data_IF_748175803611
#
_entry.id   IF_748175803611
#
_cell.length_a   1.000
_cell.length_b   1.000
_cell.length_c   1.000
_cell.angle_alpha   90.00
_cell.angle_beta   90.00
_cell.angle_gamma   90.00
#
_symmetry.space_group_name_H-M   'P 1'
#
loop_
_entity.id
_entity.type
_entity.pdbx_description
1 polymer ?
#
# COMPACT_ATOMS: atom_id res chain seq x y z
N UNK A 1 -45.88 -27.84 57.38
CA UNK A 1 -45.27 -26.65 57.74
C UNK A 1 -44.11 -26.78 57.30
N UNK A 2 -43.57 -26.26 56.58
CA UNK A 2 -42.45 -26.00 55.95
C UNK A 2 -41.39 -24.91 56.63
N UNK A 3 -40.09 -25.51 57.07
CA UNK A 3 -39.07 -24.71 57.82
C UNK A 3 -37.93 -24.36 57.27
N UNK A 4 -36.88 -24.87 55.96
CA UNK A 4 -35.84 -24.78 55.49
C UNK A 4 -36.39 -24.11 53.90
N UNK A 5 -35.25 -23.44 53.09
CA UNK A 5 -35.37 -23.31 51.74
C UNK A 5 -35.38 -24.72 50.85
N UNK A 6 -36.02 -24.36 49.47
CA UNK A 6 -35.95 -25.42 48.47
C UNK A 6 -36.53 -26.52 49.18
N UNK A 7 -37.75 -26.52 49.90
CA UNK A 7 -38.23 -27.58 50.17
C UNK A 7 -39.59 -27.91 49.59
N UNK A 8 -40.16 -28.96 49.10
CA UNK A 8 -41.30 -28.97 48.53
C UNK A 8 -42.41 -28.58 49.75
N UNK A 9 -43.34 -27.70 49.05
CA UNK A 9 -44.88 -27.15 49.62
C UNK A 9 -45.81 -28.13 49.21
N UNK A 10 -45.78 -28.31 47.37
CA UNK A 10 -46.56 -29.14 46.91
C UNK A 10 -46.07 -30.17 45.72
N UNK A 11 -46.42 -30.60 45.30
CA UNK A 11 -46.10 -31.68 44.12
C UNK A 11 -47.16 -32.78 43.26
N UNK A 12 -46.89 -31.86 41.91
CA UNK A 12 -48.04 -33.07 41.25
C UNK A 12 -46.93 -33.67 40.76
N UNK A 13 -47.08 -35.18 40.52
CA UNK A 13 -46.69 -36.16 39.88
C UNK A 13 -46.71 -37.30 38.91
N UNK A 14 -46.28 -37.18 37.49
CA UNK A 14 -46.48 -38.25 36.92
C UNK A 14 -45.87 -39.57 36.88
N UNK A 15 -46.88 -40.89 37.30
CA UNK A 15 -45.84 -42.09 37.40
C UNK A 15 -46.41 -42.81 36.45
N UNK A 16 -45.24 -43.93 35.55
CA UNK A 16 -45.46 -44.80 34.92
C UNK A 16 -45.01 -46.28 35.55
N UNK A 17 -45.63 -46.78 35.73
CA UNK A 17 -45.66 -48.47 36.42
C UNK A 17 -45.04 -47.97 37.69
N UNK A 18 -45.51 -47.26 38.70
CA UNK A 18 -45.10 -47.20 39.52
C UNK A 18 -43.98 -45.85 39.96
N UNK A 19 -43.01 -45.89 38.62
CA UNK A 19 -42.30 -45.15 38.52
C UNK A 19 -42.58 -43.46 38.68
N UNK A 20 -41.84 -42.71 39.29
CA UNK A 20 -42.08 -41.11 38.88
C UNK A 20 -41.29 -40.90 37.46
N UNK A 21 -41.91 -40.51 36.59
CA UNK A 21 -41.33 -40.10 35.44
C UNK A 21 -41.16 -38.68 35.03
N UNK A 22 -42.61 -37.82 35.56
CA UNK A 22 -42.16 -36.48 35.58
C UNK A 22 -42.99 -35.79 37.08
N UNK A 23 -42.39 -34.70 37.02
CA UNK A 23 -42.61 -33.79 38.39
C UNK A 23 -42.83 -32.37 38.32
N UNK A 24 -44.07 -31.58 38.69
CA UNK A 24 -44.21 -30.29 39.09
C UNK A 24 -44.15 -30.51 40.34
N UNK A 25 -42.91 -29.76 40.78
CA UNK A 25 -43.03 -29.49 41.80
C UNK A 25 -42.96 -27.76 42.69
N UNK A 26 -43.73 -27.86 43.95
CA UNK A 26 -43.65 -26.02 44.17
C UNK A 26 -43.16 -26.41 45.77
N UNK A 27 -41.95 -25.49 45.52
CA UNK A 27 -40.52 -25.14 46.87
C UNK A 27 -40.50 -23.93 47.29
N UNK A 28 -40.38 -24.35 48.56
CA UNK A 28 -40.35 -22.75 49.35
C UNK A 28 -38.78 -22.26 48.45
N UNK A 29 -38.73 -20.87 48.46
CA UNK A 29 -37.53 -20.67 48.10
C UNK A 29 -36.24 -20.27 48.85
N UNK A 30 -35.61 -19.41 48.94
CA UNK A 30 -34.25 -19.23 49.58
C UNK A 30 -34.64 -18.25 51.00
N UNK A 31 -35.85 -17.58 50.98
CA UNK A 31 -35.84 -16.75 52.05
C UNK A 31 -36.44 -17.58 53.25
N UNK A 32 -35.78 -17.88 54.28
CA UNK A 32 -36.17 -19.19 55.29
C UNK A 32 -36.76 -17.40 56.78
N UNK A 33 -36.81 -16.68 56.94
CA UNK A 33 -36.99 -15.64 57.87
C UNK A 33 -38.69 -15.28 57.68
N UNK A 34 -38.63 -14.72 56.46
CA UNK A 34 -40.29 -13.94 56.30
C UNK A 34 -41.27 -15.12 55.16
N UNK A 35 -40.37 -16.06 54.76
CA UNK A 35 -41.25 -17.39 54.02
C UNK A 35 -42.69 -17.03 53.24
N UNK A 36 -41.92 -16.07 52.45
CA UNK A 36 -43.18 -15.43 50.96
C UNK A 36 -42.64 -15.90 50.28
N UNK A 37 -41.57 -16.44 49.61
CA UNK A 37 -40.95 -16.57 48.45
C UNK A 37 -41.25 -18.08 48.13
N UNK A 38 -41.32 -18.21 46.84
CA UNK A 38 -41.01 -19.83 46.47
C UNK A 38 -41.01 -19.94 45.05
N UNK A 39 -40.53 -20.74 44.49
CA UNK A 39 -40.10 -21.44 43.05
C UNK A 39 -40.90 -22.88 42.89
N UNK A 40 -41.12 -22.62 41.57
CA UNK A 40 -41.56 -23.95 40.62
C UNK A 40 -40.43 -24.88 39.81
N UNK A 41 -40.29 -25.54 39.78
CA UNK A 41 -39.52 -27.06 39.58
C UNK A 41 -40.30 -27.96 38.39
N UNK A 42 -39.80 -28.13 37.32
CA UNK A 42 -40.07 -29.08 36.21
C UNK A 42 -38.75 -30.10 36.47
N UNK A 43 -39.45 -31.09 36.33
CA UNK A 43 -38.25 -32.07 36.47
C UNK A 43 -38.87 -33.75 35.31
N UNK A 44 -37.90 -34.62 34.59
CA UNK A 44 -38.33 -35.24 33.70
C UNK A 44 -37.43 -36.44 34.22
N UNK A 45 -37.65 -37.59 34.14
CA UNK A 45 -36.58 -38.92 34.48
C UNK A 45 -36.45 -39.55 33.07
N UNK A 46 -35.02 -39.30 33.19
CA UNK A 46 -33.97 -40.41 31.89
C UNK A 46 -34.53 -42.00 32.09
N UNK A 47 -34.18 -42.65 31.21
CA UNK A 47 -34.20 -44.19 31.20
C UNK A 47 -33.65 -44.89 32.63
N UNK A 48 -32.92 -44.72 33.05
CA UNK A 48 -32.47 -44.91 34.89
C UNK A 48 -33.47 -44.48 35.96
N UNK A 49 -34.47 -43.73 35.44
CA UNK A 49 -35.43 -43.83 36.70
C UNK A 49 -35.25 -42.67 38.10
N UNK A 50 -34.23 -41.45 37.51
CA UNK A 50 -33.83 -40.42 38.25
C UNK A 50 -34.39 -39.37 37.53
N UNK A 51 -35.52 -38.60 38.42
CA UNK A 51 -36.05 -37.11 38.49
C UNK A 51 -34.96 -36.12 38.60
N UNK A 52 -34.64 -35.52 37.37
CA UNK A 52 -33.40 -34.24 37.44
C UNK A 52 -34.86 -33.07 36.76
N UNK A 53 -33.97 -31.87 37.20
CA UNK A 53 -34.99 -30.48 37.09
C UNK A 53 -34.60 -30.43 35.87
N UNK A 54 -34.88 -29.49 35.09
CA UNK A 54 -35.10 -29.34 33.60
C UNK A 54 -35.78 -28.06 33.65
N UNK A 55 -36.64 -27.76 33.76
CA UNK A 55 -36.82 -25.83 34.55
C UNK A 55 -37.08 -25.70 35.90
N UNK A 56 -36.94 -24.46 36.22
CA UNK A 56 -36.97 -23.82 37.55
C UNK A 56 -37.09 -22.34 37.29
N UNK A 57 -38.25 -21.77 37.65
CA UNK A 57 -38.83 -20.65 37.70
C UNK A 57 -38.50 -20.15 39.27
N UNK A 58 -37.68 -19.05 39.32
CA UNK A 58 -36.80 -18.74 40.73
C UNK A 58 -37.85 -17.79 41.62
N UNK A 59 -37.65 -17.58 42.76
CA UNK A 59 -38.39 -16.30 43.58
C UNK A 59 -38.24 -15.30 42.81
N UNK A 60 -37.10 -14.65 42.12
CA UNK A 60 -37.05 -13.44 41.52
C UNK A 60 -37.82 -13.35 40.19
N UNK A 61 -38.68 -14.24 39.87
CA UNK A 61 -39.05 -14.50 38.70
C UNK A 61 -38.04 -14.93 36.99
N UNK A 62 -36.94 -14.93 37.50
CA UNK A 62 -36.42 -15.91 36.44
C UNK A 62 -36.40 -17.27 36.06
N UNK A 63 -36.14 -17.33 34.76
CA UNK A 63 -36.48 -19.02 34.37
C UNK A 63 -35.37 -19.34 34.13
N UNK A 64 -34.45 -20.51 34.68
CA UNK A 64 -33.62 -21.47 34.40
C UNK A 64 -33.96 -22.74 33.29
N UNK A 65 -33.02 -23.02 32.53
CA UNK A 65 -33.29 -24.34 31.57
C UNK A 65 -31.99 -25.25 31.99
N UNK A 66 -32.06 -26.12 32.30
CA UNK A 66 -30.91 -27.50 32.37
C UNK A 66 -30.87 -28.30 31.68
N UNK A 67 -30.34 -28.80 30.47
CA UNK A 67 -29.92 -30.08 30.12
C UNK A 67 -28.95 -30.87 30.34
N UNK A 68 -29.08 -32.10 30.60
CA UNK A 68 -27.95 -33.28 31.00
C UNK A 68 -27.97 -34.12 30.07
N UNK A 69 -28.12 -33.30 28.55
CA UNK A 69 -27.25 -34.20 27.16
C UNK A 69 -26.31 -33.47 26.97
N UNK A 70 -25.44 -34.06 26.66
CA UNK A 70 -24.37 -33.53 26.02
C UNK A 70 -24.03 -32.87 25.08
N UNK A 71 -25.16 -33.67 23.75
CA UNK A 71 -25.10 -33.77 22.41
C UNK A 71 -26.68 -32.78 22.67
N UNK A 72 -27.74 -31.96 23.54
CA UNK A 72 -28.44 -31.49 23.52
C UNK A 72 -28.78 -30.19 23.27
N UNK A 73 -30.07 -29.73 22.42
CA UNK A 73 -30.89 -28.65 22.63
C UNK A 73 -31.76 -28.45 23.79
N UNK A 74 -31.35 -27.33 24.30
CA UNK A 74 -31.65 -26.23 25.32
C UNK A 74 -33.20 -25.55 25.08
N UNK A 75 -32.72 -25.14 23.85
CA UNK A 75 -34.59 -24.40 23.36
C UNK A 75 -34.45 -25.68 22.11
N UNK A 76 -35.23 -26.00 21.77
CA UNK A 76 -35.63 -26.52 20.58
C UNK A 76 -37.45 -26.35 20.23
N UNK A 77 -37.42 -25.54 19.38
CA UNK A 77 -38.69 -25.27 18.43
C UNK A 77 -38.89 -25.96 17.24
N UNK A 78 -38.80 -26.92 17.36
CA UNK A 78 -37.96 -27.52 15.62
C UNK A 78 -39.31 -28.52 15.98
N UNK A 79 -40.42 -28.23 14.85
CA UNK A 79 -41.22 -29.24 14.30
C UNK A 79 -41.04 -29.11 13.21
N UNK A 80 -40.96 -30.21 11.86
CA UNK A 80 -40.10 -30.71 10.55
C UNK A 80 -41.56 -29.65 9.82
N UNK A 81 -42.24 -28.71 10.24
CA UNK A 81 -42.81 -28.01 9.19
C UNK A 81 -42.96 -26.53 9.23
N UNK A 82 -42.45 -25.88 8.35
CA UNK A 82 -42.41 -24.67 8.87
C UNK A 82 -42.99 -23.93 9.50
N UNK A 83 -42.31 -23.99 11.06
CA UNK A 83 -42.63 -23.17 11.88
C UNK A 83 -41.78 -22.15 12.12
N UNK A 84 -41.79 -20.57 12.50
CA UNK A 84 -40.99 -19.58 12.58
C UNK A 84 -40.95 -19.76 14.53
N UNK A 85 -39.67 -19.71 15.15
CA UNK A 85 -39.26 -19.74 16.40
C UNK A 85 -38.61 -18.44 16.50
N UNK A 86 -39.27 -17.61 17.33
CA UNK A 86 -38.55 -16.35 17.57
C UNK A 86 -38.00 -16.63 19.45
N UNK A 87 -36.88 -16.31 19.06
CA UNK A 87 -36.54 -15.99 21.05
C UNK A 87 -37.22 -14.53 20.69
N UNK A 88 -38.11 -13.75 20.82
CA UNK A 88 -38.31 -12.49 21.23
C UNK A 88 -38.37 -11.88 22.45
N UNK A 89 -36.98 -11.24 22.96
CA UNK A 89 -36.58 -10.01 23.76
C UNK A 89 -37.52 -9.15 24.17
N UNK A 90 -37.99 -8.99 24.74
CA UNK A 90 -38.77 -7.60 24.83
C UNK A 90 -38.27 -7.32 26.43
N UNK A 91 -37.46 -6.28 26.23
CA UNK A 91 -37.16 -5.05 27.32
C UNK A 91 -37.47 -3.98 27.06
N UNK A 92 -38.62 -3.30 28.21
CA UNK A 92 -38.57 -1.94 28.63
C UNK A 92 -37.70 -1.48 28.63
N UNK A 93 -36.79 -0.53 27.98
CA UNK A 93 -36.13 0.81 28.09
C UNK A 93 -34.54 0.01 28.14
N UNK A 94 -34.13 0.70 27.44
CA UNK A 94 -32.76 1.41 27.13
C UNK A 94 -31.17 0.21 26.93
N UNK A 95 -31.63 -0.59 26.99
CA UNK A 95 -30.03 -1.97 26.74
C UNK A 95 -30.77 -2.91 26.29
N UNK A 96 -30.84 -3.44 24.95
CA UNK A 96 -31.32 -4.70 24.34
C UNK A 96 -30.17 -5.55 24.21
N UNK A 97 -29.90 -6.28 24.88
CA UNK A 97 -28.50 -7.05 24.57
C UNK A 97 -28.92 -8.89 24.96
N UNK A 98 -28.55 -9.75 23.68
CA UNK A 98 -29.11 -10.90 23.78
C UNK A 98 -27.62 -11.51 24.00
N UNK A 99 -27.37 -11.82 25.58
CA UNK A 99 -26.13 -12.61 26.11
C UNK A 99 -26.14 -13.94 25.95
N UNK A 100 -24.92 -14.20 24.82
CA UNK A 100 -24.43 -15.59 24.72
C UNK A 100 -23.15 -15.57 25.09
N UNK A 101 -23.40 -16.19 26.45
CA UNK A 101 -21.91 -16.07 27.54
C UNK A 101 -21.71 -17.96 27.67
N UNK A 102 -20.38 -18.15 27.28
CA UNK A 102 -20.00 -19.58 27.48
C UNK A 102 -18.52 -19.24 28.40
N UNK A 103 -18.51 -20.12 29.24
CA UNK A 103 -17.42 -20.34 30.39
C UNK A 103 -16.22 -20.01 29.97
N UNK A 104 -16.02 -21.29 29.10
CA UNK A 104 -15.07 -21.93 28.35
C UNK A 104 -14.79 -21.88 26.57
N UNK A 105 -14.04 -20.99 26.13
CA UNK A 105 -13.72 -21.42 25.20
C UNK A 105 -13.83 -21.30 23.73
N UNK A 106 -15.49 -21.19 23.20
CA UNK A 106 -16.01 -20.68 21.82
C UNK A 106 -17.03 -20.22 21.98
N UNK A 107 -17.07 -18.71 21.40
CA UNK A 107 -18.50 -17.76 21.59
C UNK A 107 -19.01 -18.15 20.16
N UNK A 108 -19.92 -18.65 19.11
CA UNK A 108 -20.24 -18.40 18.29
C UNK A 108 -22.11 -18.28 18.10
N UNK A 109 -22.13 -17.58 17.08
CA UNK A 109 -23.42 -17.47 16.25
C UNK A 109 -23.68 -18.05 14.99
N UNK A 110 -23.88 -19.53 15.24
CA UNK A 110 -24.09 -19.94 13.79
C UNK A 110 -25.38 -20.27 12.68
N UNK A 111 -25.10 -19.83 11.80
CA UNK A 111 -26.88 -19.63 11.12
C UNK A 111 -26.48 -20.72 9.86
N UNK A 112 -27.08 -22.00 9.83
CA UNK A 112 -26.89 -23.05 9.11
C UNK A 112 -27.91 -22.88 8.20
N UNK A 113 -27.42 -23.38 6.66
CA UNK A 113 -29.55 -23.65 5.70
C UNK A 113 -29.37 -25.09 6.09
N UNK A 114 -30.82 -25.42 5.82
CA UNK A 114 -31.10 -26.95 6.09
C UNK A 114 -30.86 -27.89 5.18
N UNK A 115 -30.11 -27.37 4.08
CA UNK A 115 -29.38 -28.34 2.92
C UNK A 115 -28.15 -28.72 2.99
N UNK A 116 -27.42 -29.23 4.82
CA UNK A 116 -26.37 -29.58 4.57
C UNK A 116 -25.32 -28.96 4.86
N UNK A 117 -23.72 -28.77 4.93
CA UNK A 117 -22.72 -28.42 5.54
C UNK A 117 -22.25 -26.96 5.30
N UNK A 118 -22.53 -26.53 4.65
CA UNK A 118 -22.68 -24.89 4.49
C UNK A 118 -23.10 -23.86 5.05
N UNK A 119 -22.93 -23.14 5.82
CA UNK A 119 -23.53 -22.19 6.75
C UNK A 119 -22.48 -20.89 7.15
N UNK A 120 -22.88 -19.70 7.16
CA UNK A 120 -22.46 -18.78 7.95
C UNK A 120 -22.10 -18.82 8.80
N UNK A 121 -21.17 -18.27 9.73
CA UNK A 121 -21.30 -17.98 11.10
C UNK A 121 -20.52 -16.96 11.96
N UNK A 122 -20.68 -16.21 12.97
CA UNK A 122 -19.48 -15.52 13.41
C UNK A 122 -19.62 -15.46 14.66
N UNK A 123 -18.71 -15.10 15.30
CA UNK A 123 -17.72 -14.84 17.02
C UNK A 123 -16.76 -14.98 16.87
N UNK A 124 -16.57 -14.91 18.32
CA UNK A 124 -15.28 -15.26 19.38
C UNK A 124 -14.81 -16.58 19.40
N UNK A 125 -13.22 -16.29 19.10
CA UNK A 125 -12.60 -17.44 19.44
C UNK A 125 -11.68 -17.72 20.65
N UNK A 126 -11.39 -18.33 20.91
CA UNK A 126 -10.14 -18.60 22.26
C UNK A 126 -9.43 -17.76 22.53
N UNK A 127 -8.44 -17.26 21.24
CA UNK A 127 -8.22 -16.05 21.48
C UNK A 127 -7.80 -14.66 21.40
N UNK A 128 -9.61 -14.28 21.70
CA UNK A 128 -10.60 -13.30 21.58
C UNK A 128 -10.86 -12.53 19.82
N UNK A 129 -10.20 -13.13 18.87
CA UNK A 129 -10.78 -12.64 17.71
C UNK A 129 -12.23 -13.10 17.25
N UNK A 130 -12.51 -11.84 16.75
CA UNK A 130 -14.27 -12.08 16.34
C UNK A 130 -13.86 -12.25 14.53
N UNK A 131 -14.87 -13.34 14.19
CA UNK A 131 -14.54 -14.05 13.31
C UNK A 131 -15.72 -13.93 12.43
N UNK A 132 -15.94 -14.28 11.12
CA UNK A 132 -16.82 -14.70 10.00
C UNK A 132 -15.97 -15.73 9.33
N UNK A 133 -17.17 -17.15 9.76
CA UNK A 133 -16.71 -18.12 8.16
C UNK A 133 -17.80 -18.75 7.72
N UNK A 134 -17.34 -19.12 6.60
CA UNK A 134 -18.87 -20.51 5.70
C UNK A 134 -18.18 -21.67 5.58
N UNK A 135 -19.02 -22.99 6.26
CA UNK A 135 -18.45 -23.97 6.57
C UNK A 135 -16.91 -23.86 7.39
N UNK A 136 -15.89 -24.62 7.20
CA UNK A 136 -14.66 -24.04 7.84
C UNK A 136 -13.46 -23.43 7.55
N UNK A 137 -13.73 -22.59 6.54
CA UNK A 137 -12.92 -21.52 6.00
C UNK A 137 -13.42 -19.84 6.97
N UNK A 138 -12.37 -19.49 7.38
CA UNK A 138 -12.22 -17.75 7.71
C UNK A 138 -12.38 -17.48 6.26
N UNK A 139 -13.34 -16.35 6.39
CA UNK A 139 -13.70 -15.12 6.03
C UNK A 139 -12.99 -13.72 5.94
N UNK A 140 -13.43 -13.48 7.35
CA UNK A 140 -12.85 -11.95 8.04
C UNK A 140 -13.14 -12.31 9.36
N UNK A 141 -11.49 -11.85 10.03
CA UNK A 141 -11.41 -11.95 11.14
C UNK A 141 -10.93 -10.42 11.88
N UNK A 142 -11.51 -10.25 12.66
CA UNK A 142 -10.57 -9.21 13.86
C UNK A 142 -9.89 -9.34 14.83
N UNK A 143 -9.03 -9.59 14.57
CA UNK A 143 -7.82 -10.18 15.83
C UNK A 143 -7.68 -9.59 17.20
N UNK A 144 -7.23 -10.02 18.21
CA UNK A 144 -7.20 -9.05 19.27
C UNK A 144 -6.34 -7.88 19.38
N UNK A 145 -5.41 -7.79 18.21
CA UNK A 145 -4.85 -6.70 18.19
C UNK A 145 -5.41 -5.45 17.23
N UNK A 146 -7.29 -5.52 17.09
CA UNK A 146 -8.03 -4.55 16.19
C UNK A 146 -7.73 -4.78 14.77
N UNK A 147 -6.86 -5.66 14.14
CA UNK A 147 -6.90 -5.45 13.23
C UNK A 147 -7.89 -6.56 11.91
N UNK A 148 -7.80 -5.75 11.08
CA UNK A 148 -9.46 -6.50 10.21
C UNK A 148 -8.32 -7.31 8.97
N UNK A 149 -8.42 -8.76 8.97
CA UNK A 149 -8.28 -9.57 8.46
C UNK A 149 -8.81 -10.13 7.26
N UNK A 150 -9.10 -9.93 5.78
CA UNK A 150 -10.16 -11.08 4.98
C UNK A 150 -9.25 -11.97 4.07
N UNK A 151 -9.61 -12.87 4.14
CA UNK A 151 -9.23 -14.47 3.15
C UNK A 151 -8.01 -15.17 4.21
N UNK A 152 -7.30 -14.63 4.56
CA UNK A 152 -6.68 -15.08 5.89
C UNK A 152 -6.49 -15.05 7.30
N UNK A 153 -6.20 -15.73 8.17
CA UNK A 153 -6.05 -15.47 9.90
C UNK A 153 -5.34 -14.95 10.40
N UNK A 154 -4.02 -14.87 9.86
CA UNK A 154 -2.48 -14.40 10.43
C UNK A 154 -2.68 -12.94 9.24
N UNK A 155 -1.98 -11.91 10.51
CA UNK A 155 -1.33 -10.55 10.09
C UNK A 155 -0.24 -10.27 9.62
N UNK A 156 0.27 -10.17 8.83
CA UNK A 156 1.84 -10.34 8.09
C UNK A 156 2.25 -8.85 8.06
N UNK A 157 3.51 -8.63 8.24
CA UNK A 157 4.00 -7.33 8.03
C UNK A 157 4.67 -7.04 6.43
N UNK A 158 4.70 -6.12 6.24
CA UNK A 158 4.67 -5.75 4.54
C UNK A 158 5.12 -4.25 4.87
N UNK A 159 6.64 -4.12 4.27
CA UNK A 159 7.41 -2.74 3.93
C UNK A 159 8.14 -2.93 5.95
N UNK A 160 7.80 -2.87 6.84
CA UNK A 160 7.87 -2.80 8.06
C UNK A 160 6.55 -2.31 8.96
N UNK A 161 5.72 -2.39 8.40
CA UNK A 161 4.02 -1.89 8.86
C UNK A 161 3.16 -3.16 8.93
N UNK A 162 2.77 -3.48 9.90
CA UNK A 162 1.45 -4.60 10.05
C UNK A 162 0.43 -3.25 10.48
N UNK A 163 -0.38 -2.99 9.01
CA UNK A 163 -1.22 -2.75 8.81
C UNK A 163 -2.59 -3.02 9.20
N UNK A 164 -3.89 -2.14 9.56
CA UNK A 164 -4.91 -2.42 10.25
C UNK A 164 -5.80 -3.04 9.34
N UNK A 165 -6.06 -3.05 8.32
CA UNK A 165 -6.71 -3.78 7.13
C UNK A 165 -5.42 -4.15 6.17
N UNK A 166 -5.87 -5.45 5.94
CA UNK A 166 -5.37 -6.73 5.24
C UNK A 166 -6.12 -7.69 4.16
N UNK A 167 -5.69 -7.65 3.08
CA UNK A 167 -6.59 -8.63 2.44
C UNK A 167 -5.45 -9.55 1.64
N UNK A 168 -5.99 -10.77 1.81
CA UNK A 168 -5.21 -12.25 1.24
C UNK A 168 -5.92 -12.90 0.32
N UNK A 169 -5.49 -13.37 -0.85
CA UNK A 169 -5.99 -13.97 -1.69
C UNK A 169 -4.79 -14.85 -2.35
N UNK A 170 -5.09 -15.60 -3.30
CA UNK A 170 -3.78 -16.42 -4.01
C UNK A 170 -4.20 -16.32 -5.65
N UNK A 171 -5.43 -14.99 -6.01
CA UNK A 171 -5.45 -14.92 -7.52
C UNK A 171 -5.80 -13.01 -7.34
N UNK A 172 -5.88 -12.45 -8.99
CA UNK A 172 -6.51 -11.25 -8.31
C UNK A 172 -7.64 -11.01 -8.24
N UNK A 173 -8.62 -11.83 -7.87
CA UNK A 173 -10.14 -11.60 -7.85
C UNK A 173 -10.36 -11.56 -5.59
N UNK A 174 -9.34 -12.34 -5.12
CA UNK A 174 -8.94 -12.50 -4.46
C UNK A 174 -8.20 -11.75 -3.13
N UNK A 175 -7.48 -11.11 -4.03
CA UNK A 175 -6.35 -10.16 -3.35
C UNK A 175 -6.61 -8.32 -4.11
N UNK A 176 -7.88 -8.02 -4.18
CA UNK A 176 -8.09 -7.07 -4.49
C UNK A 176 -9.14 -5.97 -3.70
N UNK A 177 -8.71 -5.12 -3.98
CA UNK A 177 -9.70 -3.49 -3.45
C UNK A 177 -10.39 -2.90 -4.64
N UNK A 178 -11.72 -2.78 -4.83
CA UNK A 178 -12.41 -1.96 -5.51
C UNK A 178 -13.02 -1.30 -4.91
N UNK A 179 -13.12 -0.12 -5.26
CA UNK A 179 -13.68 1.73 -4.87
C UNK A 179 -14.57 2.13 -6.07
N UNK A 180 -15.90 1.69 -6.43
CA UNK A 180 -16.85 1.92 -7.23
C UNK A 180 -18.15 3.13 -6.60
N UNK A 181 -17.70 4.55 -7.51
CA UNK A 181 -18.93 5.08 -7.51
C UNK A 181 -19.98 4.90 -8.75
N UNK A 182 -21.52 5.15 -8.55
CA UNK A 182 -22.52 4.89 -9.63
C UNK A 182 -23.21 6.23 -9.49
N UNK A 183 -22.97 7.07 -10.39
CA UNK A 183 -23.64 8.40 -10.10
C UNK A 183 -23.89 9.13 -11.17
N UNK A 184 -24.91 9.96 -11.58
CA UNK A 184 -25.02 10.49 -13.15
C UNK A 184 -24.32 11.82 -12.93
N UNK A 185 -23.32 11.89 -12.24
CA UNK A 185 -22.45 13.61 -11.88
C UNK A 185 -21.29 13.19 -12.52
N UNK A 186 -20.49 14.12 -12.52
CA UNK A 186 -18.83 14.19 -12.83
C UNK A 186 -18.15 14.03 -12.22
N UNK A 187 -18.30 13.69 -10.61
CA UNK A 187 -17.53 13.17 -9.41
C UNK A 187 -16.49 11.57 -9.56
N UNK A 188 -15.80 11.53 -9.09
CA UNK A 188 -15.20 10.33 -8.91
C UNK A 188 -15.52 9.54 -7.72
N UNK A 189 -15.31 8.14 -7.48
CA UNK A 189 -14.95 7.71 -5.98
C UNK A 189 -13.50 8.17 -5.62
N UNK A 190 -13.00 7.89 -4.62
CA UNK A 190 -11.98 8.44 -3.97
C UNK A 190 -10.76 7.57 -2.66
N UNK A 191 -9.81 7.46 -2.97
CA UNK A 191 -9.12 7.13 -2.20
C UNK A 191 -8.23 8.59 -1.47
N UNK A 192 -8.69 8.14 -0.18
CA UNK A 192 -8.13 9.30 0.35
C UNK A 192 -7.44 9.48 1.72
N UNK A 193 -5.73 10.06 1.91
CA UNK A 193 -4.81 9.49 2.43
C UNK A 193 -4.50 11.26 3.09
N UNK A 194 -4.67 11.80 4.56
CA UNK A 194 -4.51 12.72 5.01
C UNK A 194 -3.89 12.62 6.11
N UNK A 195 -3.03 13.44 6.97
CA UNK A 195 -2.14 13.97 7.47
C UNK A 195 -2.48 15.04 8.48
N UNK A 196 -2.15 14.72 10.12
CA UNK A 196 -1.96 15.92 11.04
C UNK A 196 -0.75 15.92 11.74
N UNK A 197 -0.18 16.95 12.19
CA UNK A 197 0.81 16.64 13.42
C UNK A 197 0.67 16.77 14.86
N UNK A 198 -1.18 16.49 15.04
CA UNK A 198 -1.68 16.21 16.09
C UNK A 198 -1.99 14.61 16.94
N UNK A 199 -1.78 14.49 18.20
CA UNK A 199 -1.70 12.98 18.52
C UNK A 199 -2.81 12.45 18.62
N UNK A 200 -3.80 13.00 19.13
CA UNK A 200 -5.17 12.88 19.09
C UNK A 200 -6.01 12.56 17.96
N UNK A 201 -6.75 11.43 17.86
CA UNK A 201 -7.79 11.31 16.34
C UNK A 201 -8.88 12.05 16.63
N UNK A 202 -8.64 13.04 15.70
CA UNK A 202 -10.24 13.89 15.63
C UNK A 202 -9.60 15.24 16.06
N UNK A 203 -8.55 15.81 16.33
CA UNK A 203 -7.77 16.72 16.41
C UNK A 203 -6.95 17.10 15.25
N UNK A 204 -6.57 18.89 15.18
CA UNK A 204 -5.81 19.13 14.11
C UNK A 204 -4.67 20.01 14.50
N UNK A 205 -3.69 19.72 14.16
CA UNK A 205 -2.20 20.52 14.18
C UNK A 205 -1.91 20.66 12.98
N UNK A 206 -0.80 21.60 12.70
CA UNK A 206 -0.68 21.97 11.17
C UNK A 206 0.36 20.99 10.78
N UNK A 207 0.75 20.44 8.98
CA UNK A 207 2.07 20.20 9.04
C UNK A 207 3.16 20.94 8.87
N UNK A 208 3.85 20.20 8.83
CA UNK A 208 5.62 20.83 8.59
C UNK A 208 6.25 20.92 6.90
N UNK A 209 6.83 21.99 6.60
CA UNK A 209 7.83 21.36 5.38
C UNK A 209 8.59 20.19 5.69
N UNK A 210 8.85 19.24 4.45
CA UNK A 210 9.25 17.71 4.09
C UNK A 210 7.97 16.62 4.95
N UNK A 211 6.85 16.84 5.66
CA UNK A 211 6.03 16.05 5.81
C UNK A 211 5.80 14.97 5.09
N UNK A 212 5.78 13.55 5.10
CA UNK A 212 4.87 12.81 3.92
C UNK A 212 3.30 12.57 4.51
N UNK A 213 2.47 12.84 4.05
CA UNK A 213 1.20 13.06 3.54
C UNK A 213 0.29 11.60 3.63
N UNK A 214 1.43 11.54 2.22
CA UNK A 214 0.52 9.70 1.60
C UNK A 214 1.44 8.77 1.30
N UNK A 215 1.39 7.52 1.23
CA UNK A 215 2.46 6.83 0.36
C UNK A 215 1.60 5.80 -0.24
N UNK A 216 1.87 5.24 -1.08
CA UNK A 216 1.75 4.06 -1.91
C UNK A 216 3.49 3.03 -2.03
N UNK A 217 2.81 2.09 -1.41
CA UNK A 217 4.73 1.46 -1.37
C UNK A 217 4.06 -0.05 -2.43
N UNK A 218 5.05 -0.76 -3.27
CA UNK A 218 5.04 -1.72 -4.11
C UNK A 218 6.56 -2.76 -3.33
N UNK A 219 5.67 -3.62 -3.10
CA UNK A 219 6.65 -5.21 -2.31
C UNK A 219 6.41 -5.76 -2.77
N UNK A 220 7.97 -6.55 -2.92
CA UNK A 220 8.16 -7.87 -3.19
C UNK A 220 8.57 -9.06 -2.02
N UNK A 221 8.17 -10.25 -2.35
CA UNK A 221 9.06 -11.06 -1.15
C UNK A 221 10.21 -11.34 -1.82
N UNK A 222 11.64 -11.25 -1.08
CA UNK A 222 12.68 -11.55 -1.56
C UNK A 222 13.12 -12.89 -1.35
N UNK A 223 12.49 -13.78 -1.11
CA UNK A 223 12.20 -15.41 -0.15
C UNK A 223 12.53 -15.31 0.85
N UNK A 224 12.66 -13.86 1.80
CA UNK A 224 13.32 -13.98 3.39
C UNK A 224 11.61 -13.28 3.91
N UNK A 225 11.38 -12.32 3.35
CA UNK A 225 10.09 -11.60 3.36
C UNK A 225 9.65 -10.53 3.01
N UNK A 226 8.65 -9.81 3.30
CA UNK A 226 8.13 -8.73 2.58
C UNK A 226 8.03 -7.58 2.59
N UNK A 227 9.66 -7.26 3.14
CA UNK A 227 10.28 -5.61 3.90
C UNK A 227 10.60 -4.95 2.97
N UNK A 228 10.97 -6.06 1.77
CA UNK A 228 11.63 -5.02 0.59
C UNK A 228 10.60 -4.63 -0.25
N UNK A 229 10.67 -2.69 -0.29
CA UNK A 229 10.29 -2.02 -1.79
C UNK A 229 10.65 -1.91 -2.91
N UNK A 230 10.07 -2.25 -4.00
CA UNK A 230 10.68 -1.97 -5.53
C UNK A 230 10.20 -0.98 -6.24
N UNK A 231 9.09 0.00 -5.90
CA UNK A 231 8.86 1.32 -5.81
C UNK A 231 7.93 2.09 -4.84
N UNK A 232 7.78 3.51 -4.77
CA UNK A 232 6.79 3.69 -4.25
C UNK A 232 6.33 5.25 -5.22
N UNK A 233 5.41 5.92 -5.01
CA UNK A 233 4.52 7.06 -4.94
C UNK A 233 4.44 7.29 -3.26
N UNK A 234 4.88 9.12 -3.63
CA UNK A 234 4.68 9.75 -2.08
C UNK A 234 4.27 11.00 -2.28
N UNK A 235 3.45 11.61 -1.15
CA UNK A 235 3.07 12.99 -1.27
C UNK A 235 4.09 13.91 -0.09
N UNK A 236 4.51 14.57 -0.38
CA UNK A 236 5.03 15.73 0.69
C UNK A 236 4.76 16.57 0.83
N UNK A 237 4.62 17.52 1.80
CA UNK A 237 4.73 19.09 1.75
C UNK A 237 6.32 19.41 1.36
N UNK A 238 5.96 20.46 0.88
CA UNK A 238 6.96 21.10 -0.19
C UNK A 238 6.80 22.76 0.02
N UNK A 239 7.09 23.21 0.97
CA UNK A 239 7.09 24.41 1.38
C UNK A 239 6.63 24.97 2.64
N UNK A 240 6.35 26.08 3.08
CA UNK A 240 5.59 27.04 4.19
C UNK A 240 4.04 26.69 4.60
N UNK A 241 3.33 25.60 4.91
CA UNK A 241 2.07 25.21 4.84
C UNK A 241 1.56 26.09 5.69
N UNK A 242 0.44 27.23 6.22
CA UNK A 242 -0.45 28.13 6.11
C UNK A 242 -1.98 28.03 6.02
N UNK A 243 -2.68 28.64 6.94
CA UNK A 243 -4.20 28.45 6.63
C UNK A 243 -4.69 28.46 5.58
N UNK A 244 -5.46 27.31 4.94
CA UNK A 244 -5.50 27.21 3.83
C UNK A 244 -4.88 27.24 2.77
N UNK A 245 -4.06 26.96 3.13
CA UNK A 245 -2.51 26.77 2.31
C UNK A 245 -1.66 25.51 2.48
N UNK A 246 -1.28 24.54 1.43
CA UNK A 246 -0.30 23.67 1.70
C UNK A 246 -0.05 23.04 0.30
N UNK A 247 1.29 23.66 0.50
CA UNK A 247 2.35 23.38 -1.00
C UNK A 247 2.58 22.00 -0.47
N UNK A 248 2.53 21.11 -1.60
CA UNK A 248 2.86 20.04 -2.00
C UNK A 248 3.58 19.03 -2.71
N UNK A 249 4.27 18.58 -2.96
CA UNK A 249 5.13 17.49 -3.83
C UNK A 249 4.43 16.76 -4.28
N UNK A 250 4.96 15.76 -5.77
CA UNK A 250 4.40 14.15 -6.08
C UNK A 250 5.94 13.49 -6.32
N UNK A 251 6.09 12.17 -5.58
CA UNK A 251 7.32 11.94 -5.75
C UNK A 251 7.29 10.36 -6.16
N UNK A 252 8.41 9.48 -7.25
CA UNK A 252 8.07 8.76 -7.59
C UNK A 252 9.57 7.85 -7.32
N UNK A 253 9.54 6.92 -6.77
CA UNK A 253 10.62 5.77 -5.94
C UNK A 253 10.71 4.60 -6.94
N UNK A 254 11.84 4.20 -7.23
CA UNK A 254 12.15 2.63 -7.35
C UNK A 254 13.33 2.28 -6.68
N UNK A 255 13.39 1.19 -6.39
CA UNK A 255 14.33 0.34 -5.79
C UNK A 255 15.88 0.18 -6.97
N UNK A 256 17.19 0.23 -7.08
CA UNK A 256 18.01 -0.05 -7.64
C UNK A 256 18.52 -1.55 -7.87
N UNK A 257 19.05 -2.27 -8.71
CA UNK A 257 19.35 -3.93 -8.67
C UNK A 257 20.71 -3.86 -7.17
N UNK A 258 20.50 -5.06 -6.81
CA UNK A 258 21.78 -5.12 -5.20
C UNK A 258 21.25 -4.36 -4.30
N UNK A 259 19.93 -3.96 -4.23
CA UNK A 259 19.59 -2.48 -2.75
C UNK A 259 17.91 -3.53 -2.80
N UNK A 260 17.49 -3.00 -1.23
CA UNK A 260 16.53 -2.87 -0.57
C UNK A 260 15.80 -1.93 -0.38
N UNK A 261 16.67 -0.77 -1.02
CA UNK A 261 16.10 0.57 -0.44
C UNK A 261 15.66 1.27 -1.82
N UNK A 262 14.05 1.70 -2.59
CA UNK A 262 13.82 2.72 -2.95
C UNK A 262 14.49 3.98 -2.95
N UNK A 263 14.75 4.38 -4.06
CA UNK A 263 15.67 6.03 -4.45
C UNK A 263 14.86 6.78 -5.06
N UNK A 264 14.25 8.16 -4.72
CA UNK A 264 13.37 9.37 -5.45
C UNK A 264 14.10 8.80 -6.78
N UNK A 265 13.04 8.96 -8.17
CA UNK A 265 13.53 8.96 -9.37
C UNK A 265 12.94 10.18 -10.26
N UNK A 266 11.82 10.75 -9.71
CA UNK A 266 11.14 11.61 -10.12
C UNK A 266 10.28 12.67 -9.20
N UNK A 267 10.70 14.08 -9.03
CA UNK A 267 9.69 15.35 -8.22
C UNK A 267 8.58 15.83 -9.46
N UNK A 268 7.73 16.31 -8.74
CA UNK A 268 6.60 16.93 -9.54
C UNK A 268 6.55 18.17 -8.44
N UNK A 269 6.99 19.12 -8.33
CA UNK A 269 7.24 20.59 -7.03
C UNK A 269 5.97 20.92 -7.11
N UNK A 270 5.77 21.89 -5.58
CA UNK A 270 5.21 22.75 -5.81
C UNK A 270 4.38 23.67 -7.01
N UNK A 271 5.67 24.24 -7.74
CA UNK A 271 5.59 24.90 -8.36
C UNK A 271 5.15 23.92 -9.63
N UNK A 272 4.85 22.71 -9.72
CA UNK A 272 4.74 22.09 -11.26
C UNK A 272 5.85 21.98 -12.19
N UNK A 273 6.81 21.88 -11.72
CA UNK A 273 7.97 21.58 -12.21
C UNK A 273 8.45 19.80 -11.91
N UNK A 274 8.83 19.42 -13.33
CA UNK A 274 9.19 17.95 -12.99
C UNK A 274 10.63 17.84 -13.66
N UNK A 275 11.37 17.29 -12.54
CA UNK A 275 13.09 17.40 -12.43
C UNK A 275 12.85 15.63 -12.29
N UNK A 276 14.00 14.75 -12.87
CA UNK A 276 14.01 13.42 -13.66
C UNK A 276 15.71 13.14 -12.87
N UNK A 277 16.53 12.12 -12.01
CA UNK A 277 17.45 12.48 -11.13
C UNK A 277 18.90 12.14 -11.98
N UNK A 278 18.34 11.08 -13.12
CA UNK A 278 19.24 10.10 -14.13
C UNK A 278 19.15 11.07 -15.58
N UNK A 279 18.35 12.44 -15.89
CA UNK A 279 18.68 13.34 -16.83
C UNK A 279 20.18 14.32 -16.46
N UNK A 280 20.66 13.87 -17.82
CA UNK A 280 22.18 14.07 -18.45
C UNK A 280 22.11 15.58 -19.01
N UNK A 281 22.86 16.49 -19.00
CA UNK A 281 23.01 17.73 -19.62
C UNK A 281 24.27 18.25 -19.06
N UNK A 282 25.18 18.35 -20.55
CA UNK A 282 26.41 19.00 -20.18
C UNK A 282 26.39 19.84 -21.26
N UNK A 283 27.13 21.21 -21.47
CA UNK A 283 27.82 22.19 -21.70
C UNK A 283 29.28 22.57 -21.73
N UNK A 284 30.11 21.93 -22.64
CA UNK A 284 31.45 22.17 -22.36
C UNK A 284 31.83 23.47 -23.63
N UNK A 285 32.84 23.89 -23.37
CA UNK A 285 33.52 25.02 -24.08
C UNK A 285 34.65 25.04 -24.32
N UNK A 286 35.57 26.49 -24.61
CA UNK A 286 36.93 26.54 -24.52
C UNK A 286 37.44 27.40 -23.68
N UNK A 287 38.19 27.35 -22.96
CA UNK A 287 38.93 28.40 -21.82
C UNK A 287 39.69 29.28 -22.61
N UNK A 288 40.14 28.83 -23.99
CA UNK A 288 41.21 29.48 -24.20
C UNK A 288 41.23 29.04 -25.91
N UNK A 289 41.60 30.36 -26.56
CA UNK A 289 41.95 29.75 -27.98
C UNK A 289 42.55 28.45 -28.69
N UNK A 290 42.56 27.74 -29.28
CA UNK A 290 43.13 26.62 -30.19
C UNK A 290 43.66 27.66 -30.92
N UNK A 291 44.90 27.66 -31.00
CA UNK A 291 46.05 28.09 -32.35
C UNK A 291 46.03 27.71 -33.19
N UNK A 292 46.26 26.31 -33.65
CA UNK A 292 46.39 25.40 -34.28
C UNK A 292 45.65 24.26 -34.43
N UNK A 293 44.11 23.94 -34.46
CA UNK A 293 43.46 22.73 -34.79
C UNK A 293 43.59 22.07 -35.65
N UNK A 294 43.93 20.88 -36.23
CA UNK A 294 44.06 20.10 -37.30
C UNK A 294 42.37 20.01 -38.16
N UNK A 295 41.83 20.33 -38.95
CA UNK A 295 41.01 20.61 -39.23
C UNK A 295 40.71 19.66 -40.70
N UNK A 296 42.05 18.64 -40.69
CA UNK A 296 42.10 18.06 -42.23
C UNK A 296 41.20 16.25 -41.52
N UNK A 297 40.81 16.45 -40.31
CA UNK A 297 40.10 15.24 -39.66
C UNK A 297 40.62 14.46 -38.90
N UNK A 298 41.43 14.70 -38.09
CA UNK A 298 42.90 14.02 -37.13
C UNK A 298 41.99 13.80 -36.17
N UNK A 299 40.86 14.38 -35.16
CA UNK A 299 40.46 14.06 -34.45
C UNK A 299 39.62 15.25 -33.74
N UNK A 300 38.71 15.05 -32.51
CA UNK A 300 37.64 15.85 -32.24
C UNK A 300 38.29 16.97 -31.74
N UNK A 301 37.94 18.34 -31.82
CA UNK A 301 37.82 19.37 -31.03
C UNK A 301 38.06 19.08 -29.54
N UNK A 302 38.82 19.53 -28.69
CA UNK A 302 39.51 19.44 -27.66
C UNK A 302 38.87 20.47 -26.93
N UNK A 303 36.99 20.39 -26.24
CA UNK A 303 36.26 21.36 -25.24
C UNK A 303 37.08 21.08 -24.23
N UNK A 304 37.89 22.40 -23.35
CA UNK A 304 38.58 22.06 -22.02
C UNK A 304 38.15 22.52 -21.06
N UNK A 305 36.92 23.00 -21.30
CA UNK A 305 36.11 22.97 -19.90
C UNK A 305 34.83 22.60 -19.96
N UNK A 306 34.09 22.50 -18.67
CA UNK A 306 32.87 21.90 -18.19
C UNK A 306 32.39 23.61 -18.25
N UNK A 307 31.42 23.99 -18.57
CA UNK A 307 30.40 25.60 -18.64
C UNK A 307 29.86 25.26 -17.48
N UNK A 308 28.60 24.06 -17.84
CA UNK A 308 27.78 23.44 -17.20
C UNK A 308 27.58 21.88 -16.82
N UNK A 309 27.53 20.87 -16.10
CA UNK A 309 27.06 19.64 -16.56
C UNK A 309 26.06 19.62 -15.17
N UNK A 310 25.01 19.09 -15.46
CA UNK A 310 23.96 18.51 -14.78
C UNK A 310 24.10 16.81 -14.86
N UNK A 311 24.33 15.97 -13.79
CA UNK A 311 24.08 14.94 -13.13
C UNK A 311 23.04 13.94 -12.34
N UNK A 312 23.29 12.93 -12.19
CA UNK A 312 23.14 12.19 -10.99
C UNK A 312 24.66 12.40 -10.28
N UNK A 313 24.55 12.65 -8.94
CA UNK A 313 25.75 13.08 -7.94
C UNK A 313 26.62 11.61 -7.83
N UNK A 314 25.96 10.44 -7.83
CA UNK A 314 26.64 9.82 -7.93
C UNK A 314 27.66 8.87 -9.29
N UNK A 315 27.50 9.81 -10.25
CA UNK A 315 28.34 9.80 -11.12
C UNK A 315 29.07 10.83 -11.30
N UNK A 316 30.80 10.01 -11.87
CA UNK A 316 31.87 10.66 -12.13
C UNK A 316 31.23 12.24 -13.46
N UNK A 317 32.11 13.14 -13.65
CA UNK A 317 31.49 13.61 -14.92
C UNK A 317 32.19 12.69 -16.26
N UNK A 318 31.14 12.59 -17.34
CA UNK A 318 31.12 12.20 -18.35
C UNK A 318 32.03 12.72 -19.60
N UNK A 319 32.42 13.73 -18.89
CA UNK A 319 33.12 14.70 -20.38
C UNK A 319 34.33 14.38 -19.72
N UNK A 320 35.60 14.54 -20.62
CA UNK A 320 37.13 14.41 -20.73
C UNK A 320 37.95 15.65 -21.20
N UNK A 321 37.71 16.67 -20.69
CA UNK A 321 38.42 17.50 -20.98
C UNK A 321 39.77 18.01 -21.40
N UNK A 322 40.63 16.86 -21.36
CA UNK A 322 41.68 16.34 -21.94
C UNK A 322 41.92 15.73 -22.98
N UNK A 323 40.64 15.16 -23.45
CA UNK A 323 40.35 14.47 -25.12
C UNK A 323 39.22 15.46 -25.85
N UNK A 324 38.38 15.74 -25.29
CA UNK A 324 36.81 16.49 -25.55
C UNK A 324 35.73 15.78 -26.03
N UNK A 325 36.06 14.25 -25.48
CA UNK A 325 34.62 13.40 -25.31
C UNK A 325 34.37 13.65 -24.18
N UNK A 326 32.88 12.90 -24.95
CA UNK A 326 31.88 12.74 -23.43
C UNK A 326 31.54 11.08 -23.79
N UNK A 327 31.59 10.30 -22.24
CA UNK A 327 31.61 9.17 -22.48
C UNK A 327 30.09 8.74 -21.93
N UNK A 328 29.30 8.23 -23.25
CA UNK A 328 27.41 8.33 -22.43
C UNK A 328 27.58 7.15 -21.42
N UNK A 329 26.71 7.88 -20.13
CA UNK A 329 26.66 6.74 -19.23
C UNK A 329 25.44 6.17 -19.28
N UNK A 330 24.44 6.36 -19.66
CA UNK A 330 23.45 5.20 -20.13
C UNK A 330 22.80 4.85 -21.41
N UNK A 331 22.04 4.10 -21.60
CA UNK A 331 21.85 3.61 -23.43
C UNK A 331 20.98 4.77 -23.46
N UNK A 332 20.42 5.08 -24.31
CA UNK A 332 19.08 6.48 -24.67
C UNK A 332 19.55 7.35 -26.06
N UNK A 333 17.95 7.92 -26.41
CA UNK A 333 18.13 9.18 -27.37
C UNK A 333 18.97 10.07 -26.41
N UNK A 334 20.15 10.63 -27.31
CA UNK A 334 20.52 12.26 -26.97
C UNK A 334 20.21 13.04 -28.08
N UNK A 335 20.25 14.10 -27.40
CA UNK A 335 20.17 15.29 -28.38
C UNK A 335 21.45 15.87 -28.06
N UNK A 336 22.65 16.17 -29.37
CA UNK A 336 23.79 16.77 -29.54
C UNK A 336 23.60 17.95 -30.67
N UNK A 337 24.71 19.02 -30.14
CA UNK A 337 24.77 20.58 -30.47
C UNK A 337 26.06 20.60 -30.49
N UNK A 338 26.93 21.45 -31.50
CA UNK A 338 28.05 21.84 -31.08
C UNK A 338 27.79 22.62 -32.43
N UNK A 339 29.00 23.88 -32.15
CA UNK A 339 29.08 24.74 -32.66
C UNK A 339 30.93 25.26 -32.65
N UNK A 340 31.54 25.65 -33.88
CA UNK A 340 32.87 26.07 -33.79
C UNK A 340 33.03 26.79 -34.73
N UNK A 341 33.59 28.54 -34.19
CA UNK A 341 34.28 29.63 -35.07
C UNK A 341 35.60 29.81 -34.64
N UNK A 342 35.80 30.01 -36.02
CA UNK A 342 37.23 30.38 -36.65
C UNK A 342 38.22 31.48 -37.05
N UNK A 343 38.74 32.23 -36.61
CA UNK A 343 39.02 33.91 -37.53
C UNK A 343 40.17 33.08 -38.56
N UNK A 344 40.40 32.51 -39.06
CA UNK A 344 41.25 32.10 -40.22
C UNK A 344 40.80 30.78 -40.81
N UNK A 345 40.61 30.57 -41.90
CA UNK A 345 40.16 29.70 -42.35
C UNK A 345 38.25 28.95 -42.48
N UNK A 346 38.11 28.11 -43.63
CA UNK A 346 36.77 28.22 -44.37
C UNK A 346 36.54 26.79 -43.36
N UNK A 347 35.46 26.77 -42.52
CA UNK A 347 34.97 24.81 -42.97
C UNK A 347 33.98 24.76 -43.83
N UNK A 348 34.47 23.65 -44.03
CA UNK A 348 33.74 22.72 -45.38
C UNK A 348 32.84 21.61 -44.87
N UNK A 349 32.35 20.78 -43.62
CA UNK A 349 32.03 20.24 -42.86
C UNK A 349 32.03 19.78 -41.31
N UNK A 350 31.20 19.50 -40.56
CA UNK A 350 31.32 19.18 -39.38
C UNK A 350 30.78 18.13 -39.30
N UNK A 351 30.94 16.89 -38.06
CA UNK A 351 30.81 15.76 -38.06
C UNK A 351 30.68 15.09 -36.03
N UNK A 352 29.62 14.32 -36.03
CA UNK A 352 29.50 13.92 -34.61
C UNK A 352 30.16 12.42 -35.04
N UNK A 353 31.20 12.61 -33.75
CA UNK A 353 32.34 11.05 -33.75
C UNK A 353 31.57 10.06 -32.94
N UNK A 354 30.90 8.69 -33.22
CA UNK A 354 30.49 8.27 -31.91
C UNK A 354 31.51 6.89 -31.73
N UNK A 355 32.20 6.39 -31.16
CA UNK A 355 33.39 5.32 -30.85
C UNK A 355 33.91 5.52 -32.12
N UNK A 356 35.09 6.74 -32.15
CA UNK A 356 35.85 6.38 -33.49
C UNK A 356 34.74 6.91 -34.93
N UNK A 357 33.55 6.81 -34.85
CA UNK A 357 33.00 6.65 -35.99
C UNK A 357 32.53 7.79 -36.45
N UNK A 358 32.81 8.63 -37.85
CA UNK A 358 32.01 9.64 -38.02
C UNK A 358 30.31 9.02 -38.31
N UNK A 359 28.93 10.18 -37.59
CA UNK A 359 27.94 9.63 -37.83
C UNK A 359 27.03 10.64 -38.15
N UNK A 360 26.73 11.78 -38.02
CA UNK A 360 25.81 12.75 -38.95
C UNK A 360 27.12 14.40 -39.11
N UNK A 361 26.76 14.63 -40.48
CA UNK A 361 27.58 15.97 -40.60
C UNK A 361 26.50 16.82 -40.88
N UNK A 362 27.12 18.15 -41.36
CA UNK A 362 26.54 19.12 -42.06
C UNK A 362 27.96 19.98 -42.76
N UNK A 363 27.40 20.22 -43.92
CA UNK A 363 27.78 20.94 -45.17
C UNK A 363 28.24 22.34 -45.31
N UNK A 364 28.40 23.29 -44.39
CA UNK A 364 28.57 24.81 -44.51
C UNK A 364 29.43 25.16 -44.99
N UNK A 365 29.67 26.07 -45.82
CA UNK A 365 31.15 26.60 -46.49
C UNK A 365 30.54 28.19 -45.87
N UNK A 366 31.61 28.28 -45.33
CA UNK A 366 31.62 29.75 -44.63
C UNK A 366 33.01 30.80 -45.47
N UNK A 367 32.51 31.27 -46.44
CA UNK A 367 34.01 31.86 -46.75
C UNK A 367 34.29 33.33 -46.63
N UNK A 368 35.20 34.09 -45.90
CA UNK A 368 35.28 35.37 -45.18
C UNK A 368 36.11 35.35 -44.08
N UNK A 369 36.24 36.10 -43.55
CA UNK A 369 37.53 37.02 -41.94
C UNK A 369 36.77 36.02 -40.97
N UNK A 370 35.87 35.28 -40.89
CA UNK A 370 35.44 34.51 -39.52
C UNK A 370 34.62 33.37 -40.25
N UNK A 371 34.79 31.84 -39.79
CA UNK A 371 34.17 30.84 -40.31
C UNK A 371 33.91 30.20 -39.21
N UNK A 372 32.51 30.25 -39.54
CA UNK A 372 31.11 29.37 -38.51
C UNK A 372 30.97 27.65 -38.89
N UNK A 373 31.19 26.95 -37.87
CA UNK A 373 30.22 25.36 -38.21
C UNK A 373 29.47 25.16 -37.47
N UNK A 374 28.13 24.83 -37.41
CA UNK A 374 27.14 24.17 -36.42
C UNK A 374 26.66 22.69 -36.97
N UNK A 375 26.73 21.86 -35.83
CA UNK A 375 25.70 20.77 -36.00
C UNK A 375 24.95 20.24 -34.95
N UNK A 376 23.65 19.58 -34.98
CA UNK A 376 22.65 19.06 -34.46
C UNK A 376 22.38 17.53 -34.83
N UNK A 377 22.77 17.33 -33.81
CA UNK A 377 22.02 15.64 -33.85
C UNK A 377 21.15 14.94 -33.05
N UNK A 378 19.67 14.42 -33.40
CA UNK A 378 19.47 13.19 -32.18
C UNK A 378 19.90 11.52 -32.53
N UNK A 379 20.84 11.08 -31.62
CA UNK A 379 21.77 9.63 -31.90
C UNK A 379 21.36 9.11 -30.76
N UNK A 380 20.79 7.95 -31.06
CA UNK A 380 20.36 6.47 -30.14
C UNK A 380 21.91 6.44 -29.63
N UNK A 381 22.53 6.29 -28.51
CA UNK A 381 23.70 5.87 -28.05
C UNK A 381 23.99 4.89 -26.99
N UNK A 382 24.92 3.85 -27.11
CA UNK A 382 24.92 2.61 -26.18
C UNK A 382 25.65 3.45 -24.94
N UNK A 383 25.70 2.88 -23.52
CA UNK A 383 26.31 3.26 -22.52
C UNK A 383 27.57 2.54 -22.67
N UNK A 384 28.56 3.62 -22.36
CA UNK A 384 30.24 3.87 -22.70
C UNK A 384 30.23 3.69 -23.84
N UNK A 385 29.61 4.24 -25.22
CA UNK A 385 30.10 4.93 -26.51
C UNK A 385 31.12 6.25 -26.06
N UNK A 386 31.73 6.59 -27.00
CA UNK A 386 32.49 7.98 -26.81
C UNK A 386 32.41 9.12 -27.81
N UNK A 387 32.04 10.44 -27.43
CA UNK A 387 30.97 10.84 -28.36
C UNK A 387 32.19 12.06 -28.48
N UNK A 388 32.24 12.69 -29.63
CA UNK A 388 33.19 13.71 -29.42
C UNK A 388 32.63 14.31 -31.25
N UNK A 389 32.76 15.93 -31.66
CA UNK A 389 32.73 17.23 -32.53
C UNK A 389 33.92 17.65 -32.74
N UNK A 390 33.69 17.32 -34.48
CA UNK A 390 35.07 17.40 -35.10
C UNK A 390 34.46 18.44 -36.55
N UNK A 391 35.30 19.35 -36.52
CA UNK A 391 35.28 20.35 -38.08
C UNK A 391 36.35 20.10 -38.97
N UNK A 392 36.12 19.91 -39.78
CA UNK A 392 36.39 19.69 -41.12
C UNK A 392 36.73 21.38 -42.14
N UNK A 393 38.14 21.35 -42.30
CA UNK A 393 38.58 22.39 -43.21
C UNK A 393 39.06 21.79 -44.46
N UNK A 394 38.20 22.46 -45.39
CA UNK A 394 38.46 21.53 -47.15
C UNK A 394 39.83 22.43 -47.67
N UNK A 395 40.15 23.48 -46.73
CA UNK A 395 41.15 24.04 -46.86
C UNK A 395 42.64 23.60 -47.26
N UNK A 396 42.49 22.14 -46.50
CA UNK A 396 43.95 21.55 -46.03
C UNK A 396 44.85 22.36 -44.62
N UNK A 397 44.45 22.86 -44.34
CA UNK A 397 45.35 24.22 -43.31
C UNK A 397 44.47 23.65 -41.85
N UNK A 398 45.30 24.08 -40.87
CA UNK A 398 45.36 24.71 -39.53
C UNK A 398 44.57 25.59 -39.18
N UNK A 399 43.33 25.47 -38.67
CA UNK A 399 42.78 27.01 -37.75
C UNK A 399 43.00 27.08 -36.88
N UNK A 400 42.29 28.04 -36.41
CA UNK A 400 42.75 29.10 -35.11
C UNK A 400 41.03 29.00 -34.57
N UNK A 401 41.17 27.71 -34.01
CA UNK A 401 39.40 27.78 -33.08
C UNK A 401 39.71 28.65 -31.54
N UNK A 402 38.58 29.53 -31.90
CA UNK A 402 38.34 30.94 -30.79
C UNK A 402 37.37 29.92 -29.70
N UNK A 403 38.38 30.61 -28.50
CA UNK A 403 36.92 30.66 -27.22
C UNK A 403 36.04 31.44 -27.16
N UNK A 404 34.94 31.44 -27.87
CA UNK A 404 33.81 31.95 -27.68
C UNK A 404 32.28 31.68 -27.12
N UNK A 405 32.38 31.00 -25.99
CA UNK A 405 31.12 30.60 -25.58
C UNK A 405 29.89 30.47 -26.65
N UNK A 406 29.55 31.79 -26.70
CA UNK A 406 28.37 32.00 -27.92
C UNK A 406 28.44 31.30 -29.41
N UNK A 407 29.75 31.20 -29.86
CA UNK A 407 30.09 30.69 -30.71
C UNK A 407 30.75 29.16 -31.15
N UNK A 408 31.88 28.58 -30.23
CA UNK A 408 32.32 27.96 -29.55
C UNK A 408 31.90 27.30 -28.80
N UNK A 409 31.17 25.81 -28.89
CA UNK A 409 30.06 24.88 -27.38
C UNK A 409 30.73 23.69 -28.17
N UNK A 410 30.01 22.97 -26.99
CA UNK A 410 28.97 21.35 -27.26
C UNK A 410 28.33 21.30 -26.44
N UNK A 411 27.16 20.95 -26.34
CA UNK A 411 26.25 20.93 -25.69
C UNK A 411 25.22 19.18 -26.20
N UNK A 412 25.37 18.14 -24.65
CA UNK A 412 24.83 17.62 -25.28
C UNK A 412 23.93 16.63 -23.84
N UNK A 413 22.17 15.99 -24.11
CA UNK A 413 21.63 16.00 -23.11
C UNK A 413 20.82 15.10 -23.91
N UNK A 414 20.18 13.90 -22.77
CA UNK A 414 20.26 12.89 -22.52
C UNK A 414 18.25 13.23 -22.49
N UNK A 415 17.31 12.77 -23.67
CA UNK A 415 16.46 12.80 -23.97
C UNK A 415 15.15 12.03 -23.16
N UNK A 416 15.67 10.28 -23.08
CA UNK A 416 15.30 9.62 -22.55
C UNK A 416 15.75 8.48 -22.78
#
# INVERSE_FOLDING_TARGET
>A
NRTGANQHVGTIKGSWNGTSVARIALNTGSDTTNKDDGRILFSTSTSGGTLANRALIKEDGSIQLTSENTNGWLLDAGDDSASYTAIDTHFPTTNRTLYLNAETTHRSIAFWNKNGSDGYGFGLDNSGNFKVVYGTNERIRINSSGKVLIGDGTAENTIGLNANVQTFGTDASTSSVAIRRGSNDAQAAFLVMSKSRNASVGSRTIVNNGDEVGNIFFAADDGTDLVSNTAAIKSQVDGAPGANDTPGNLTFWTTPDGSNTATQKVTISNAGLMTVTKQYYLVADLSNDIGSYNATGAGPIIFNRIAEEYKDASLASCFNTSTGLFTTPVTGLYFLEAACYSTNGTFGQSWWVVAGARKSFTDEVMTGGGAFTHNHAMLRLTAGETVGFLAYSSSGSNINVKANANHTYMKIALMH
#
